data_IF_156199115546
#
_entry.id   IF_156199115546
#
_cell.length_a   1.000
_cell.length_b   1.000
_cell.length_c   1.000
_cell.angle_alpha   90.00
_cell.angle_beta   90.00
_cell.angle_gamma   90.00
#
_symmetry.space_group_name_H-M   'P 1'
#
loop_
_entity.id
_entity.type
_entity.pdbx_description
1 polymer ?
#
# COMPACT_ATOMS: atom_id res chain seq x y z
N UNK A 1 -5.99 -5.25 3.36
CA UNK A 1 -6.04 -4.23 2.31
C UNK A 1 -5.25 -3.40 1.62
N UNK A 2 -5.67 -3.79 0.67
CA UNK A 2 -4.53 -3.26 -0.48
C UNK A 2 -4.56 -1.87 -0.63
N UNK A 3 -3.17 -1.45 -1.33
CA UNK A 3 -3.04 -0.18 -1.37
C UNK A 3 -3.92 0.49 -2.20
N UNK A 4 -4.19 0.24 -3.71
CA UNK A 4 -5.21 1.15 -4.25
C UNK A 4 -6.49 1.29 -3.53
N UNK A 5 -7.11 0.65 -2.46
CA UNK A 5 -7.64 1.25 -2.01
C UNK A 5 -8.24 2.18 -0.95
N UNK A 6 -6.71 2.88 -0.79
CA UNK A 6 -6.89 3.77 0.18
C UNK A 6 -7.12 4.64 -0.35
N UNK A 7 -6.91 4.80 -1.58
CA UNK A 7 -7.15 5.96 -2.82
C UNK A 7 -9.12 6.55 -2.78
N UNK A 8 -8.53 7.41 -2.48
CA UNK A 8 -10.32 8.52 -2.81
C UNK A 8 -10.99 7.57 -1.01
N UNK A 9 -10.31 7.32 -0.54
CA UNK A 9 -10.92 6.72 0.87
C UNK A 9 -11.40 8.53 1.54
N UNK A 10 -12.30 8.73 2.34
CA UNK A 10 -12.30 9.68 2.88
C UNK A 10 -11.94 10.22 4.14
N UNK A 11 -11.32 11.32 4.42
CA UNK A 11 -10.57 11.46 5.96
C UNK A 11 -12.02 12.30 6.67
N UNK A 12 -11.94 11.70 7.98
CA UNK A 12 -12.71 11.66 8.77
C UNK A 12 -12.18 12.38 10.27
N UNK A 13 -12.45 13.86 10.49
CA UNK A 13 -11.81 14.70 11.39
C UNK A 13 -12.96 14.20 13.20
N UNK A 14 -12.12 13.58 13.45
CA UNK A 14 -13.23 12.85 14.81
C UNK A 14 -13.51 14.39 15.41
N UNK A 15 -12.73 15.13 15.88
CA UNK A 15 -13.09 16.61 16.40
C UNK A 15 -14.65 17.36 16.18
N UNK A 16 -14.19 17.37 15.09
CA UNK A 16 -15.55 17.96 14.14
C UNK A 16 -16.86 17.32 13.86
N UNK A 17 -16.32 15.99 13.82
CA UNK A 17 -17.45 14.78 13.18
C UNK A 17 -17.51 15.29 11.63
N UNK A 18 -16.48 15.54 10.92
CA UNK A 18 -16.64 15.94 9.06
C UNK A 18 -15.75 15.38 8.58
N UNK A 19 -15.77 14.88 7.09
CA UNK A 19 -15.07 14.72 6.09
C UNK A 19 -14.35 15.76 5.72
N UNK A 20 -13.12 16.06 5.69
CA UNK A 20 -12.54 17.30 5.34
C UNK A 20 -12.03 16.85 4.20
N UNK A 21 -11.50 15.97 3.37
CA UNK A 21 -11.15 15.75 2.04
C UNK A 21 -11.16 13.77 1.71
N UNK A 22 -10.42 14.03 0.90
CA UNK A 22 -10.03 12.30 0.48
C UNK A 22 -9.05 12.19 0.10
N UNK A 23 -8.01 10.82 0.15
CA UNK A 23 -6.72 10.37 0.22
C UNK A 23 -6.55 10.47 -1.52
N UNK A 24 -5.38 10.65 -1.74
CA UNK A 24 -4.56 11.07 -3.36
C UNK A 24 -4.05 9.98 -3.41
N UNK A 25 -2.83 9.70 -2.43
CA UNK A 25 -2.13 8.78 -2.62
C UNK A 25 -1.23 8.82 -1.19
N UNK A 26 -0.38 7.53 -0.98
CA UNK A 26 -0.04 6.53 -0.23
C UNK A 26 1.74 6.48 -0.38
N UNK A 27 2.65 7.19 0.63
CA UNK A 27 3.79 6.79 0.51
C UNK A 27 4.35 6.16 1.16
N UNK A 28 4.72 4.91 1.01
CA UNK A 28 5.48 3.74 1.65
C UNK A 28 6.78 3.73 1.93
N UNK A 29 7.50 4.08 3.30
CA UNK A 29 8.73 4.30 3.62
C UNK A 29 9.66 2.71 3.39
N UNK A 30 10.74 3.00 3.78
CA UNK A 30 11.77 1.64 3.32
C UNK A 30 11.72 0.65 4.03
N UNK A 31 10.95 1.52 5.58
CA UNK A 31 10.64 0.29 6.66
C UNK A 31 9.56 -0.55 6.36
N UNK A 32 8.93 -0.34 5.35
CA UNK A 32 7.86 -0.93 4.56
C UNK A 32 6.02 -0.51 5.28
N UNK A 33 6.17 0.41 6.44
CA UNK A 33 4.94 1.37 7.14
C UNK A 33 4.94 2.18 5.78
N UNK A 34 3.42 3.24 5.82
CA UNK A 34 2.76 3.93 5.14
C UNK A 34 3.84 5.48 5.65
N UNK A 35 4.39 6.16 5.25
CA UNK A 35 5.25 7.34 5.84
C UNK A 35 4.38 8.65 5.75
N UNK A 36 3.68 8.80 4.85
CA UNK A 36 2.47 9.26 5.18
C UNK A 36 1.23 9.22 4.04
N UNK A 37 0.08 10.03 4.00
CA UNK A 37 -0.78 10.21 2.83
C UNK A 37 -0.97 10.90 2.49
N UNK A 38 -1.21 11.66 1.26
CA UNK A 38 -1.54 12.76 0.58
C UNK A 38 -2.90 13.19 0.28
N UNK A 39 -3.54 14.20 1.11
CA UNK A 39 -5.01 14.51 1.16
C UNK A 39 -5.60 15.47 0.09
N UNK A 40 -6.46 15.46 -1.12
CA UNK A 40 -6.93 16.41 -1.27
C UNK A 40 -7.89 17.23 -0.66
N UNK A 41 -8.45 17.71 -0.65
CA UNK A 41 -9.20 18.97 0.46
C UNK A 41 -9.84 19.99 -0.73
N UNK A 42 -10.75 19.67 -1.09
CA UNK A 42 -11.85 20.86 -1.68
C UNK A 42 -11.40 22.43 -1.38
N UNK A 43 -10.80 23.16 -2.33
CA UNK A 43 -10.13 24.84 -2.32
C UNK A 43 -9.23 25.08 -1.70
N UNK A 44 -8.17 23.78 -1.17
CA UNK A 44 -6.90 24.03 -1.05
C UNK A 44 -5.92 23.33 -1.63
N UNK A 45 -4.56 23.70 -1.27
CA UNK A 45 -3.80 23.12 -1.88
C UNK A 45 -3.40 21.38 -1.14
N UNK A 46 -2.65 20.48 -1.83
CA UNK A 46 -2.85 19.03 -1.08
C UNK A 46 -1.93 19.31 0.32
N UNK A 47 -2.75 18.45 1.42
CA UNK A 47 -1.90 18.50 2.53
C UNK A 47 -1.40 16.70 2.83
N UNK A 48 -0.90 16.89 3.60
CA UNK A 48 -0.44 15.29 4.24
C UNK A 48 -0.04 15.04 5.72
N UNK A 49 -0.68 13.97 5.30
CA UNK A 49 -0.77 13.29 7.08
C UNK A 49 0.13 12.20 7.49
N UNK A 50 0.95 12.27 8.35
CA UNK A 50 1.84 11.43 8.61
C UNK A 50 1.14 10.02 9.01
N UNK A 51 2.01 8.48 8.73
CA UNK A 51 1.65 7.79 9.24
C UNK A 51 1.14 7.21 11.08
N UNK A 52 1.66 8.27 11.25
CA UNK A 52 1.58 7.89 12.82
C UNK A 52 0.55 8.69 13.45
N UNK A 53 0.05 9.62 12.29
CA UNK A 53 -1.03 10.87 13.01
C UNK A 53 -2.50 10.62 12.36
N UNK A 54 -2.73 9.30 12.00
CA UNK A 54 -4.00 8.67 11.58
C UNK A 54 -4.34 7.68 11.75
N UNK A 55 -5.30 6.77 11.60
CA UNK A 55 -5.93 5.43 11.79
C UNK A 55 -6.59 5.15 11.01
N UNK A 56 -6.51 3.58 10.33
CA UNK A 56 -7.66 3.14 9.05
C UNK A 56 -8.43 2.80 9.73
N UNK A 57 -10.03 3.41 9.19
CA UNK A 57 -11.13 2.51 9.74
C UNK A 57 -11.31 1.74 8.25
N UNK A 58 -12.52 1.00 8.47
CA UNK A 58 -13.19 0.13 7.60
C UNK A 58 -13.48 0.68 6.47
N UNK A 59 -14.05 2.22 6.27
CA UNK A 59 -14.19 3.07 5.06
C UNK A 59 -13.44 4.38 4.94
N UNK A 60 -12.69 4.75 5.88
CA UNK A 60 -12.26 6.00 6.49
C UNK A 60 -11.13 5.86 6.60
N UNK A 61 -9.99 6.90 6.34
CA UNK A 61 -9.07 7.21 7.25
C UNK A 61 -9.37 8.64 8.67
N UNK A 62 -8.97 8.06 9.49
CA UNK A 62 -9.14 8.78 10.69
C UNK A 62 -8.79 9.92 11.56
N UNK A 63 -8.59 10.95 11.35
CA UNK A 63 -7.43 11.45 12.51
C UNK A 63 -8.34 12.45 13.30
N UNK A 64 -7.53 12.08 14.34
CA UNK A 64 -8.06 13.20 15.72
C UNK A 64 -8.47 14.94 15.74
N UNK A 65 -7.96 15.49 15.35
CA UNK A 65 -7.79 16.64 15.15
C UNK A 65 -7.57 17.45 13.60
N UNK A 66 -7.29 18.61 13.58
CA UNK A 66 -7.02 19.60 12.40
C UNK A 66 -5.53 19.70 12.62
N UNK A 67 -5.05 19.24 13.58
CA UNK A 67 -3.63 19.69 13.73
C UNK A 67 -2.48 18.72 13.30
N UNK A 68 -3.18 17.05 13.07
CA UNK A 68 -2.48 15.93 12.25
C UNK A 68 -1.98 16.60 10.12
N UNK A 69 -3.05 17.14 10.30
CA UNK A 69 -3.58 17.81 8.87
C UNK A 69 -2.43 18.84 7.92
N UNK A 70 -0.86 18.61 7.36
CA UNK A 70 0.29 19.47 7.36
C UNK A 70 0.46 20.04 6.13
N UNK A 71 0.93 21.08 5.81
CA UNK A 71 1.04 21.27 4.43
C UNK A 71 1.89 20.06 3.78
N UNK A 72 1.80 19.81 2.68
CA UNK A 72 2.36 19.00 1.71
C UNK A 72 3.87 19.79 0.66
N UNK A 73 5.05 19.26 1.30
CA UNK A 73 6.02 19.76 0.32
C UNK A 73 6.42 18.47 -0.42
N UNK A 74 6.57 18.90 -1.44
CA UNK A 74 7.24 18.05 -2.52
C UNK A 74 8.26 17.29 -3.02
N UNK A 75 8.02 15.93 -3.08
CA UNK A 75 8.94 15.21 -2.81
C UNK A 75 8.86 13.64 -2.64
N UNK A 76 8.52 13.26 -3.95
CA UNK A 76 7.97 12.06 -4.16
C UNK A 76 9.15 11.05 -4.08
N UNK A 77 9.42 10.39 -2.89
CA UNK A 77 10.32 9.41 -3.06
C UNK A 77 9.79 8.18 -3.05
N UNK A 78 9.93 7.36 -4.46
CA UNK A 78 9.04 5.43 -4.07
C UNK A 78 10.12 4.81 -3.85
N UNK A 79 8.95 4.34 -2.54
CA UNK A 79 10.12 2.97 -1.39
C UNK A 79 10.22 1.99 -2.33
N UNK A 80 11.19 1.04 -1.63
CA UNK A 80 11.41 -0.18 -2.10
C UNK A 80 10.51 -1.05 -2.39
N UNK A 81 9.34 -0.90 -1.55
CA UNK A 81 8.08 -1.69 -2.07
C UNK A 81 7.13 -1.11 -3.22
N UNK A 82 7.08 0.17 -3.39
CA UNK A 82 6.47 0.74 -4.59
C UNK A 82 7.43 -0.07 -5.90
N UNK A 83 8.82 -0.01 -6.05
CA UNK A 83 9.54 -0.52 -6.48
C UNK A 83 9.45 -1.74 -7.46
N UNK A 84 8.61 -2.49 -6.40
CA UNK A 84 8.39 -4.13 -6.48
C UNK A 84 6.69 -4.56 -7.43
N UNK A 85 5.99 -2.97 -7.78
CA UNK A 85 4.86 -3.23 -8.07
C UNK A 85 5.59 -3.63 -9.90
N UNK A 86 5.21 -4.92 -10.62
CA UNK A 86 5.72 -4.58 -12.01
C UNK A 86 6.13 -5.88 -11.81
N UNK A 87 6.95 -6.24 -11.25
CA UNK A 87 8.23 -7.58 -10.36
C UNK A 87 7.49 -8.75 -10.55
N UNK A 88 8.38 -9.76 -10.92
CA UNK A 88 8.06 -11.19 -11.28
C UNK A 88 8.61 -11.66 -10.25
N UNK A 89 7.30 -13.18 -10.04
CA UNK A 89 7.71 -13.93 -8.91
C UNK A 89 7.53 -15.05 -9.70
N UNK A 90 8.43 -16.27 -9.13
CA UNK A 90 8.41 -17.31 -9.50
C UNK A 90 8.64 -18.51 -8.60
N UNK A 91 8.73 -19.59 -8.75
CA UNK A 91 8.39 -20.78 -7.46
C UNK A 91 9.95 -21.16 -7.63
N UNK A 92 9.99 -22.48 -6.76
CA UNK A 92 11.25 -22.47 -6.90
C UNK A 92 11.76 -23.77 -7.74
N UNK A 93 10.84 -24.16 -8.59
CA UNK A 93 11.27 -25.26 -9.84
C UNK A 93 11.24 -24.08 -10.85
N UNK A 94 11.38 -22.81 -10.76
CA UNK A 94 11.62 -21.88 -11.84
C UNK A 94 10.09 -21.50 -12.88
N UNK A 95 8.98 -21.81 -12.43
CA UNK A 95 7.97 -21.73 -12.91
C UNK A 95 7.37 -20.18 -12.71
N UNK A 96 7.00 -19.16 -13.41
CA UNK A 96 6.70 -18.05 -13.31
C UNK A 96 5.25 -18.12 -12.28
N UNK A 97 5.16 -17.38 -11.64
CA UNK A 97 3.46 -17.61 -10.39
C UNK A 97 2.79 -16.60 -11.37
N UNK A 98 3.62 -15.14 -11.33
CA UNK A 98 3.05 -13.87 -11.86
C UNK A 98 3.53 -12.58 -11.42
N UNK A 99 2.94 -11.61 -11.69
CA UNK A 99 3.80 -10.14 -11.56
C UNK A 99 2.97 -9.64 -10.08
N UNK A 100 3.88 -8.62 -9.39
CA UNK A 100 3.26 -8.12 -8.32
C UNK A 100 2.64 -6.75 -9.24
N UNK A 101 0.92 -6.79 -8.51
CA UNK A 101 0.15 -6.11 -9.13
C UNK A 101 -0.59 -4.79 -7.45
N UNK A 102 -0.15 -5.57 -6.74
CA UNK A 102 -0.37 -4.28 -5.70
C UNK A 102 0.13 -4.60 -4.38
N UNK A 103 0.15 -3.69 -3.48
CA UNK A 103 1.00 -4.45 -2.21
C UNK A 103 -0.73 -4.38 -1.28
N UNK A 104 -0.08 -5.26 -0.22
CA UNK A 104 -0.93 -5.64 0.55
C UNK A 104 -0.74 -5.04 2.25
N UNK A 105 -1.50 -4.04 2.58
CA UNK A 105 -1.31 -3.72 4.13
C UNK A 105 -2.34 -4.45 5.16
N UNK A 106 -1.38 -4.24 6.21
CA UNK A 106 -2.22 -4.39 7.65
C UNK A 106 -2.61 -3.21 8.14
N UNK A 107 -4.49 -3.02 8.47
CA UNK A 107 -4.71 -1.56 8.26
C UNK A 107 -4.47 -1.30 10.42
N UNK A 108 -4.16 -2.42 10.83
CA UNK A 108 -3.64 -2.00 12.38
C UNK A 108 -2.34 -1.18 12.41
N UNK A 109 -1.68 -2.11 11.67
CA UNK A 109 -0.04 -1.36 11.80
C UNK A 109 0.25 -0.54 10.41
N UNK A 110 -0.32 -0.62 9.85
CA UNK A 110 -0.28 0.65 8.51
C UNK A 110 0.86 0.29 7.68
N UNK A 111 1.05 -1.53 7.64
CA UNK A 111 2.67 -1.87 7.27
C UNK A 111 2.32 -2.79 6.32
N UNK A 112 3.00 -2.70 5.23
CA UNK A 112 2.96 -3.52 3.94
C UNK A 112 3.21 -4.96 4.99
N UNK A 113 1.99 -5.84 4.27
CA UNK A 113 2.16 -7.54 4.85
C UNK A 113 2.30 -8.77 3.90
N UNK A 114 2.16 -8.21 2.38
CA UNK A 114 2.10 -8.98 1.08
C UNK A 114 2.37 -8.32 0.07
N UNK A 115 2.18 -9.15 -1.14
CA UNK A 115 2.03 -8.95 -2.10
C UNK A 115 0.45 -9.40 -3.08
N UNK A 116 0.26 -8.95 -3.84
CA UNK A 116 -1.10 -9.18 -4.34
C UNK A 116 -0.19 -9.70 -6.09
N UNK A 117 -0.31 -11.03 -6.67
CA UNK A 117 0.26 -11.59 -7.61
C UNK A 117 -0.94 -11.55 -8.37
N UNK A 118 -0.44 -11.58 -9.84
CA UNK A 118 -1.43 -12.02 -10.87
C UNK A 118 -0.91 -12.55 -11.89
N UNK A 119 -1.55 -13.76 -12.22
CA UNK A 119 -0.96 -15.10 -12.65
C UNK A 119 -1.29 -14.92 -14.32
N UNK A 120 -2.54 -13.70 -14.79
CA UNK A 120 -3.02 -13.08 -16.20
C UNK A 120 -4.18 -13.58 -16.42
N UNK A 121 -4.80 -12.94 -16.87
CA UNK A 121 -5.95 -12.93 -17.54
C UNK A 121 -6.74 -14.21 -16.97
N UNK A 122 -7.17 -15.10 -17.99
CA UNK A 122 -8.31 -16.66 -17.55
C UNK A 122 -8.26 -16.64 -16.17
N UNK A 123 -6.92 -16.86 -15.79
CA UNK A 123 -6.18 -17.43 -14.41
C UNK A 123 -6.96 -16.61 -13.13
N UNK A 124 -6.45 -15.02 -13.41
CA UNK A 124 -7.24 -14.55 -12.02
C UNK A 124 -8.74 -14.33 -12.30
N UNK A 125 -9.24 -14.67 -13.17
CA UNK A 125 -10.61 -14.49 -13.76
C UNK A 125 -10.91 -15.69 -12.82
N UNK A 126 -10.51 -17.23 -12.95
CA UNK A 126 -11.27 -17.96 -12.59
C UNK A 126 -10.91 -18.63 -11.05
N UNK A 127 -9.78 -17.93 -10.37
CA UNK A 127 -9.13 -18.33 -9.38
C UNK A 127 -8.81 -17.09 -8.42
N UNK A 128 -8.44 -15.67 -9.23
CA UNK A 128 -8.40 -14.93 -8.26
C UNK A 128 -7.24 -14.26 -8.29
N UNK A 129 -6.83 -13.15 -7.99
CA UNK A 129 -5.17 -12.73 -7.74
C UNK A 129 -4.88 -13.25 -6.18
N UNK A 130 -4.17 -14.08 -6.57
CA UNK A 130 -2.87 -14.67 -5.16
C UNK A 130 -2.50 -13.86 -3.91
N UNK A 131 -2.59 -13.54 -2.83
CA UNK A 131 -1.99 -12.89 -1.90
C UNK A 131 -0.93 -13.76 -1.34
N UNK A 132 0.40 -13.18 -1.48
CA UNK A 132 2.09 -13.63 -1.00
C UNK A 132 2.24 -12.69 0.18
N UNK A 133 2.42 -13.53 1.05
CA UNK A 133 3.42 -12.31 1.98
C UNK A 133 4.72 -12.56 2.20
N UNK A 134 4.94 -11.38 2.03
CA UNK A 134 6.20 -10.22 2.18
C UNK A 134 7.48 -11.64 2.74
N UNK A 135 7.46 -11.87 3.81
CA UNK A 135 8.24 -12.38 4.28
C UNK A 135 8.51 -14.03 3.61
N UNK A 136 7.76 -14.59 2.83
CA UNK A 136 7.49 -15.52 1.68
C UNK A 136 8.41 -15.90 0.50
N UNK A 137 8.88 -13.99 -0.02
CA UNK A 137 9.90 -13.95 -1.27
C UNK A 137 10.77 -13.70 -0.96
N UNK A 138 11.95 -14.48 -1.71
CA UNK A 138 13.27 -13.88 -1.64
C UNK A 138 13.33 -13.92 -2.88
N UNK A 139 14.03 -11.88 -2.88
CA UNK A 139 13.94 -10.96 -3.38
C UNK A 139 15.34 -11.41 -3.94
N UNK A 140 15.93 -12.10 -5.81
CA UNK A 140 16.99 -12.92 -5.97
C UNK A 140 18.46 -11.28 -6.99
N UNK A 141 16.93 -10.60 -7.39
CA UNK A 141 17.33 -9.62 -8.16
C UNK A 141 16.81 -8.07 -8.01
N UNK A 142 16.93 -7.02 -8.56
CA UNK A 142 16.00 -5.90 -8.32
C UNK A 142 14.54 -5.85 -8.91
N UNK A 143 14.29 -7.07 -9.91
CA UNK A 143 13.04 -7.47 -10.84
C UNK A 143 12.48 -8.58 -10.45
N UNK A 144 13.13 -9.46 -9.63
CA UNK A 144 12.56 -10.84 -9.63
C UNK A 144 12.79 -11.59 -8.57
N UNK A 145 11.75 -11.81 -8.04
CA UNK A 145 11.59 -12.31 -6.44
C UNK A 145 11.24 -14.16 -6.77
N UNK A 146 11.62 -14.98 -5.64
CA UNK A 146 11.68 -16.58 -5.57
C UNK A 146 10.67 -17.15 -4.33
N UNK A 147 10.05 -17.78 -4.65
CA UNK A 147 8.98 -18.08 -2.90
C UNK A 147 9.86 -19.69 -2.97
N UNK A 148 10.83 -19.97 -1.82
CA UNK A 148 11.17 -21.16 -1.84
C UNK A 148 10.22 -22.18 -1.52
N UNK A 149 11.01 -23.53 -1.24
CA UNK A 149 10.39 -24.54 -0.94
C UNK A 149 10.04 -24.61 0.48
N UNK A 150 9.18 -25.41 1.01
CA UNK A 150 8.92 -25.07 2.54
C UNK A 150 9.92 -26.12 3.29
N UNK A 151 10.71 -25.39 4.48
CA UNK A 151 11.72 -25.88 5.08
C UNK A 151 13.05 -25.46 4.60
N UNK A 152 12.76 -24.81 3.46
CA UNK A 152 14.55 -24.34 2.77
C UNK A 152 14.35 -22.95 3.94
#
# INVERSE_FOLDING_TARGET
MKLRNLKNLPVFNKDTAQVVGRVEKAVIGDDGMIAYIVVDMPGQDPKMILGQDFSLGKESVIVENSESIKSYAHGEELSIYKKKLGDVIFNSEGEELGVVTDLILSPDNKEVQGFEVSSGGITDFLEGRKEIAVDQVCWKNASSGVIPEEGE
#
